data_IF_521595970139
#
_entry.id   IF_521595970139
#
_cell.length_a   1.000
_cell.length_b   1.000
_cell.length_c   1.000
_cell.angle_alpha   90.00
_cell.angle_beta   90.00
_cell.angle_gamma   90.00
#
_symmetry.space_group_name_H-M   'P 1'
#
loop_
_entity.id
_entity.type
_entity.pdbx_description
1 polymer ?
#
# COMPACT_ATOMS: atom_id res chain seq x y z
N UNK A 1 -7.12 4.68 -0.39
CA UNK A 1 -6.12 3.90 -1.06
C UNK A 1 -7.07 3.52 -2.49
N UNK A 2 -8.16 3.60 -1.88
CA UNK A 2 -9.53 3.12 -3.06
C UNK A 2 -9.15 3.78 -4.23
N UNK A 3 -9.29 4.68 -4.33
CA UNK A 3 -8.91 6.06 -5.38
C UNK A 3 -7.24 6.36 -6.05
N UNK A 4 -5.95 5.67 -4.91
CA UNK A 4 -4.79 5.41 -4.96
C UNK A 4 -4.46 7.04 -5.43
N UNK A 5 -4.90 8.42 -4.64
CA UNK A 5 -4.70 9.65 -5.01
C UNK A 5 -3.11 9.82 -5.68
N UNK A 6 -2.80 9.08 -6.46
CA UNK A 6 -1.44 9.80 -7.67
C UNK A 6 -1.94 10.72 -8.16
N UNK A 7 -1.26 11.79 -8.07
CA UNK A 7 -1.33 12.76 -9.23
C UNK A 7 -1.30 12.56 -10.70
N UNK A 8 -2.19 12.83 -11.11
CA UNK A 8 -2.43 12.14 -12.39
C UNK A 8 -1.52 12.38 -13.98
N UNK A 9 -1.18 13.59 -13.72
CA UNK A 9 0.15 14.32 -14.67
C UNK A 9 1.84 14.05 -14.22
N UNK A 10 1.60 13.62 -13.31
CA UNK A 10 3.09 13.32 -13.12
C UNK A 10 3.45 11.68 -12.89
N UNK A 11 4.35 11.79 -13.43
CA UNK A 11 5.46 10.32 -13.31
C UNK A 11 5.48 9.50 -12.01
N UNK A 12 5.22 8.01 -12.37
CA UNK A 12 5.64 7.36 -11.00
C UNK A 12 6.67 7.57 -9.78
N UNK A 13 7.62 7.65 -10.42
CA UNK A 13 8.97 8.28 -9.79
C UNK A 13 8.55 9.62 -9.20
N UNK A 14 7.52 10.51 -9.87
CA UNK A 14 7.73 12.12 -9.41
C UNK A 14 6.76 11.60 -8.34
N UNK A 15 5.64 11.24 -8.35
CA UNK A 15 4.62 10.43 -7.15
C UNK A 15 4.96 9.81 -6.36
N UNK A 16 6.54 8.96 -6.56
CA UNK A 16 7.20 8.80 -4.77
C UNK A 16 8.14 9.65 -4.11
N UNK A 17 8.10 10.14 -5.23
CA UNK A 17 9.52 11.23 -4.64
C UNK A 17 8.58 12.60 -4.03
N UNK A 18 7.27 12.80 -3.91
CA UNK A 18 7.05 13.93 -3.46
C UNK A 18 7.03 13.65 -2.05
N UNK A 19 6.82 12.98 -0.97
CA UNK A 19 6.97 13.13 0.32
C UNK A 19 8.59 13.22 0.99
N UNK A 20 9.73 12.82 -0.08
CA UNK A 20 10.67 13.22 0.00
C UNK A 20 11.37 14.87 -0.38
N UNK A 21 10.13 15.16 -1.28
CA UNK A 21 10.31 16.70 -1.41
C UNK A 21 9.75 17.58 -0.34
N UNK A 22 9.16 16.99 0.44
CA UNK A 22 8.26 17.62 1.77
C UNK A 22 9.70 17.88 2.87
N UNK A 23 10.23 16.67 2.86
CA UNK A 23 10.93 16.42 3.69
C UNK A 23 13.04 17.19 3.47
N UNK A 24 12.65 18.22 2.47
CA UNK A 24 13.61 18.71 2.01
C UNK A 24 14.45 18.13 1.44
N UNK A 25 14.81 16.63 0.96
CA UNK A 25 15.52 16.35 0.16
C UNK A 25 15.71 16.38 -1.33
N UNK A 26 17.33 16.69 -1.52
CA UNK A 26 17.57 17.42 -3.04
C UNK A 26 17.38 16.34 -4.21
N UNK A 27 16.96 17.03 -5.27
CA UNK A 27 16.29 16.23 -6.39
C UNK A 27 16.94 15.19 -7.13
N UNK A 28 17.94 15.23 -6.58
CA UNK A 28 19.17 14.23 -7.48
C UNK A 28 18.40 12.65 -6.51
N UNK A 29 18.98 13.07 -5.05
CA UNK A 29 18.77 12.33 -4.34
C UNK A 29 17.49 11.41 -3.93
N UNK A 30 16.34 12.44 -4.10
CA UNK A 30 14.70 12.05 -4.41
C UNK A 30 14.53 10.80 -5.24
N UNK A 31 15.24 11.44 -6.67
CA UNK A 31 15.04 10.12 -7.91
C UNK A 31 15.18 9.08 -7.46
N UNK A 32 17.06 8.62 -7.14
CA UNK A 32 17.35 7.48 -6.56
C UNK A 32 16.49 6.61 -5.79
N UNK A 33 16.08 7.41 -4.46
CA UNK A 33 15.00 7.17 -3.97
C UNK A 33 13.83 6.31 -4.09
N UNK A 34 13.22 7.52 -4.55
CA UNK A 34 12.27 7.21 -5.61
C UNK A 34 12.10 5.39 -6.12
N UNK A 35 13.33 5.63 -7.16
CA UNK A 35 13.49 4.18 -8.21
C UNK A 35 13.83 3.41 -7.40
N UNK A 36 14.18 3.38 -6.33
CA UNK A 36 14.23 2.08 -5.08
C UNK A 36 13.20 1.59 -4.51
N UNK A 37 12.14 2.70 -4.31
CA UNK A 37 10.99 1.88 -4.05
C UNK A 37 10.22 1.61 -4.74
N UNK A 38 10.23 2.06 -6.22
CA UNK A 38 9.75 1.25 -7.15
C UNK A 38 9.82 -0.03 -7.31
N UNK A 39 11.21 -0.05 -7.17
CA UNK A 39 12.11 -1.42 -7.47
C UNK A 39 11.46 -2.44 -6.31
N UNK A 40 11.30 -1.88 -5.55
CA UNK A 40 10.65 -2.79 -4.27
C UNK A 40 9.56 -3.13 -4.38
N UNK A 41 8.63 -2.51 -4.84
CA UNK A 41 7.14 -3.25 -5.55
C UNK A 41 6.42 -3.57 -6.61
N UNK A 42 8.34 -3.90 -7.57
CA UNK A 42 8.31 -4.71 -9.24
C UNK A 42 8.09 -3.54 -9.96
N UNK A 43 8.14 -2.39 -9.73
CA UNK A 43 7.98 -0.80 -10.59
C UNK A 43 8.99 -0.73 -11.47
N UNK A 44 10.56 -0.98 -11.42
CA UNK A 44 11.31 -0.29 -11.52
C UNK A 44 11.43 -0.26 -13.04
N UNK A 45 10.87 -0.94 -13.56
CA UNK A 45 10.80 -0.82 -15.44
C UNK A 45 9.51 0.21 -15.92
N UNK A 46 9.11 0.84 -14.88
CA UNK A 46 7.89 1.83 -15.62
C UNK A 46 8.05 3.21 -14.91
N UNK A 47 9.61 3.85 -14.15
CA UNK A 47 9.38 4.59 -12.96
C UNK A 47 8.76 6.03 -14.19
N UNK A 48 8.94 5.75 -15.16
CA UNK A 48 8.42 7.51 -16.19
C UNK A 48 7.06 7.27 -16.62
N UNK A 49 6.18 6.23 -16.16
CA UNK A 49 4.94 6.04 -16.47
C UNK A 49 4.33 7.07 -15.88
N UNK A 50 3.13 7.52 -16.39
CA UNK A 50 1.78 8.33 -15.59
C UNK A 50 0.99 7.22 -14.79
N UNK A 51 0.19 7.81 -14.14
CA UNK A 51 -1.16 6.86 -13.36
C UNK A 51 -2.04 6.37 -14.53
N UNK A 52 -2.09 7.28 -16.13
CA UNK A 52 -2.96 6.82 -17.24
C UNK A 52 -2.59 5.68 -17.71
N UNK A 53 -1.24 5.45 -17.68
CA UNK A 53 -1.02 4.01 -18.42
C UNK A 53 -0.55 3.11 -17.45
N UNK A 54 -0.77 2.93 -15.91
CA UNK A 54 -0.99 2.02 -15.47
C UNK A 54 -2.23 0.95 -15.07
N UNK A 55 -1.75 -0.07 -14.60
CA UNK A 55 -3.16 -0.89 -14.30
C UNK A 55 -3.80 -0.70 -12.58
N UNK A 56 -4.67 -1.17 -12.25
CA UNK A 56 -5.09 -0.48 -10.86
C UNK A 56 -4.13 -1.24 -9.69
N UNK A 57 -3.74 -2.37 -10.51
CA UNK A 57 -2.84 -2.85 -8.77
C UNK A 57 -1.19 -2.36 -9.54
N UNK A 58 -0.68 -1.69 -10.55
CA UNK A 58 0.26 -0.94 -10.48
C UNK A 58 0.38 0.62 -10.06
N UNK A 59 -1.11 1.65 -10.06
CA UNK A 59 -1.71 2.23 -9.48
C UNK A 59 -1.41 2.33 -8.20
N UNK A 60 -1.97 1.26 -7.45
CA UNK A 60 -1.80 0.68 -5.73
C UNK A 60 -0.45 0.68 -5.16
N UNK A 61 0.07 -0.32 -6.32
CA UNK A 61 1.62 -0.37 -6.13
C UNK A 61 2.46 1.05 -5.90
N UNK A 62 2.51 1.96 -6.68
CA UNK A 62 2.89 3.02 -6.80
C UNK A 62 2.72 4.08 -5.68
N UNK A 63 0.86 4.12 -5.20
CA UNK A 63 1.16 4.38 -3.45
C UNK A 63 1.74 3.65 -2.57
N UNK A 64 1.38 3.03 -2.75
CA UNK A 64 2.59 1.91 -1.30
C UNK A 64 4.02 2.42 -1.70
N UNK A 65 4.67 2.61 -2.80
CA UNK A 65 6.42 2.77 -3.09
C UNK A 65 6.62 4.04 -2.46
N UNK A 66 5.20 5.10 -2.21
CA UNK A 66 5.14 6.59 -2.18
C UNK A 66 4.93 6.39 0.06
N UNK A 67 4.13 5.70 0.03
CA UNK A 67 3.92 5.23 1.29
C UNK A 67 5.64 4.81 1.95
N UNK A 68 6.14 4.20 1.38
CA UNK A 68 7.52 3.54 1.85
C UNK A 68 8.37 4.48 1.50
N UNK A 69 8.68 5.37 1.18
CA UNK A 69 9.91 5.94 0.23
C UNK A 69 10.51 6.89 1.50
N UNK A 70 10.08 7.37 3.02
CA UNK A 70 10.23 7.34 3.99
C UNK A 70 10.72 6.40 4.88
N UNK A 71 10.83 5.62 4.59
CA UNK A 71 11.18 4.26 5.25
C UNK A 71 10.02 4.01 6.87
N UNK A 72 8.93 4.11 6.78
CA UNK A 72 7.98 4.01 7.67
C UNK A 72 7.88 3.26 8.60
N UNK A 73 7.98 3.08 10.33
CA UNK A 73 7.66 1.71 10.66
C UNK A 73 6.43 1.31 10.89
N UNK A 74 5.63 2.00 10.13
CA UNK A 74 3.81 1.71 9.99
C UNK A 74 3.25 2.04 8.97
N UNK A 75 2.68 1.17 8.41
CA UNK A 75 1.86 1.53 7.05
C UNK A 75 0.58 1.32 7.31
N UNK A 76 -0.59 2.48 7.17
CA UNK A 76 -1.61 2.28 7.05
C UNK A 76 -2.37 2.14 5.84
N UNK A 77 -3.16 1.24 5.64
CA UNK A 77 -3.95 0.45 4.70
C UNK A 77 -4.96 0.55 4.82
N UNK A 78 -6.03 1.44 4.36
CA UNK A 78 -7.98 1.30 4.24
C UNK A 78 -8.60 0.95 2.45
N UNK A 79 -8.89 -0.26 2.42
CA UNK A 79 -9.54 -1.45 2.13
C UNK A 79 -8.70 -1.37 0.51
N UNK A 80 -6.95 -1.66 0.62
CA UNK A 80 -6.37 -1.42 0.09
C UNK A 80 -6.64 -2.05 -1.37
N UNK A 81 -7.35 -3.21 -1.21
CA UNK A 81 -7.46 -4.21 -2.64
C UNK A 81 -9.42 -3.84 -3.20
N UNK A 82 -9.93 -3.00 -2.36
CA UNK A 82 -11.39 -2.72 -2.45
C UNK A 82 -12.00 -2.34 -4.51
N UNK A 83 -10.64 -2.02 -4.82
CA UNK A 83 -10.93 -1.36 -6.92
C UNK A 83 -10.47 -2.37 -7.69
N UNK A 84 -9.55 -3.25 -6.94
CA UNK A 84 -9.06 -4.69 -7.77
C UNK A 84 -10.05 -5.66 -8.08
N UNK A 85 -9.50 -6.25 -9.21
CA UNK A 85 -9.66 -7.64 -9.51
C UNK A 85 -8.70 -8.97 -8.39
N UNK A 86 -9.41 -9.74 -8.41
CA UNK A 86 -9.18 -10.90 -7.78
C UNK A 86 -7.60 -11.18 -7.60
N UNK A 87 -7.02 -11.22 -8.61
CA UNK A 87 -5.82 -11.41 -9.36
C UNK A 87 -4.76 -10.38 -8.58
N UNK A 88 -4.55 -9.13 -9.12
CA UNK A 88 -4.64 -7.88 -8.36
C UNK A 88 -4.53 -7.46 -7.34
N UNK A 89 -5.63 -8.12 -6.51
CA UNK A 89 -5.31 -8.01 -5.30
C UNK A 89 -4.75 -8.97 -4.22
N UNK A 90 -4.39 -9.49 -5.03
CA UNK A 90 -4.15 -11.28 -3.90
C UNK A 90 -2.24 -10.36 -4.44
N UNK A 91 -2.13 -9.99 -5.05
CA UNK A 91 -0.44 -9.44 -5.30
C UNK A 91 -0.31 -8.34 -4.67
N UNK A 92 -1.44 -7.47 -3.95
CA UNK A 92 -1.10 -6.48 -3.21
C UNK A 92 -1.02 -7.10 -1.74
N UNK A 93 -1.74 -8.33 -1.51
CA UNK A 93 -1.55 -8.64 0.22
C UNK A 93 0.10 -9.56 0.28
N UNK A 94 0.40 -10.47 -1.06
CA UNK A 94 1.58 -10.75 -0.97
C UNK A 94 2.73 -9.66 -0.84
N UNK A 95 2.47 -8.70 -1.41
CA UNK A 95 3.43 -7.46 -1.36
C UNK A 95 3.34 -6.86 0.07
N UNK A 96 2.05 -6.78 0.72
CA UNK A 96 2.08 -6.23 2.41
C UNK A 96 2.50 -7.46 3.00
N UNK A 97 2.08 -8.80 2.85
CA UNK A 97 3.21 -10.01 3.94
C UNK A 97 4.77 -9.77 3.58
N UNK A 98 4.84 -9.22 2.30
CA UNK A 98 6.81 -9.51 2.42
C UNK A 98 7.23 -7.41 2.87
N UNK A 99 6.59 -6.75 2.79
CA UNK A 99 6.87 -5.69 3.84
C UNK A 99 6.84 -5.91 5.21
N UNK A 100 5.87 -6.59 6.32
CA UNK A 100 5.80 -7.16 7.21
C UNK A 100 6.67 -8.02 7.79
N UNK A 101 7.18 -9.10 6.74
CA UNK A 101 8.51 -9.82 7.26
C UNK A 101 9.83 -8.64 6.80
N UNK A 102 9.83 -7.93 6.39
CA UNK A 102 10.93 -6.36 6.51
C UNK A 102 10.81 -6.18 7.36
N UNK A 103 10.11 -6.44 8.39
CA UNK A 103 9.52 -5.32 9.61
C UNK A 103 8.79 -4.57 10.03
N UNK A 104 8.31 -3.85 8.72
CA UNK A 104 6.90 -2.80 8.57
C UNK A 104 5.83 -3.37 9.19
N UNK A 105 5.49 -2.68 10.16
CA UNK A 105 4.12 -2.67 10.88
C UNK A 105 2.99 -2.16 9.89
N UNK A 106 2.35 -3.49 9.52
CA UNK A 106 1.25 -2.80 8.52
C UNK A 106 -0.40 -2.94 9.73
N UNK A 107 -1.06 -2.25 9.23
CA UNK A 107 -2.52 -1.76 10.45
C UNK A 107 -3.49 -2.14 8.81
N UNK A 108 -4.27 -2.59 8.44
CA UNK A 108 -4.99 -2.59 7.55
C UNK A 108 -6.73 -2.74 8.27
N UNK A 109 -7.27 -1.61 7.21
CA UNK A 109 -8.74 -1.78 7.43
C UNK A 109 -9.89 -2.11 6.48
N UNK A 110 -10.30 -3.20 6.74
CA UNK A 110 -11.03 -4.02 5.74
C UNK A 110 -12.22 -4.70 6.06
N UNK A 111 -13.41 -4.23 5.62
CA UNK A 111 -15.14 -5.27 5.73
C UNK A 111 -14.53 -6.69 5.51
N UNK A 112 -13.76 -6.91 4.14
CA UNK A 112 -13.86 -8.23 3.71
C UNK A 112 -13.18 -9.41 4.33
N UNK A 113 -13.68 -10.54 5.61
CA UNK A 113 -13.11 -11.07 5.95
C UNK A 113 -12.08 -11.91 5.56
N UNK A 114 -12.16 -12.47 4.19
CA UNK A 114 -11.10 -13.05 3.45
C UNK A 114 -9.54 -12.54 3.36
N UNK A 115 -9.62 -10.68 3.17
CA UNK A 115 -8.49 -9.95 3.29
C UNK A 115 -8.35 -10.02 4.49
N UNK A 116 -8.70 -10.03 5.33
CA UNK A 116 -9.12 -10.06 7.36
C UNK A 116 -7.93 -10.75 7.92
N UNK A 117 -8.33 -12.10 7.01
CA UNK A 117 -7.72 -13.62 7.34
C UNK A 117 -5.92 -13.49 7.26
N UNK A 118 -5.71 -12.73 6.44
CA UNK A 118 -4.37 -12.94 6.04
C UNK A 118 -3.44 -12.06 7.60
N UNK A 119 -4.00 -10.81 8.27
CA UNK A 119 -3.70 -10.51 9.08
C UNK A 119 -2.81 -11.71 10.27
N UNK A 120 -2.17 -11.11 10.67
CA UNK A 120 -1.55 -11.65 12.34
C UNK A 120 -2.29 -11.93 13.28
N UNK A 121 -3.28 -10.82 13.40
CA UNK A 121 -3.74 -10.17 14.59
C UNK A 121 -5.35 -9.60 14.23
N UNK A 122 -6.31 -9.92 14.43
CA UNK A 122 -7.60 -9.61 14.30
C UNK A 122 -7.54 -8.64 15.20
N UNK A 123 -8.54 -7.26 14.99
CA UNK A 123 -9.57 -6.76 16.07
C UNK A 123 -10.70 -6.36 15.02
N UNK A 124 -11.91 -6.61 15.70
CA UNK A 124 -13.02 -6.28 15.06
C UNK A 124 -13.59 -4.54 15.87
N UNK A 125 -14.05 -4.20 14.97
CA UNK A 125 -15.07 -2.86 15.84
C UNK A 125 -16.34 -2.92 15.31
N UNK A 126 -17.47 -3.18 16.62
CA UNK A 126 -18.76 -3.65 16.46
C UNK A 126 -19.48 -2.45 17.16
N UNK A 127 -20.15 -1.23 16.66
CA UNK A 127 -20.93 -0.42 17.62
C UNK A 127 -20.24 0.47 18.26
N UNK A 128 -18.93 1.12 18.11
CA UNK A 128 -17.87 1.62 18.46
C UNK A 128 -16.87 0.91 19.47
N UNK A 129 -17.23 -0.68 19.87
CA UNK A 129 -16.44 -1.32 20.89
C UNK A 129 -15.29 -2.44 19.90
N UNK A 130 -14.44 -2.43 20.85
CA UNK A 130 -13.16 -3.52 20.13
C UNK A 130 -13.55 -4.55 21.05
N UNK A 131 -13.25 -5.45 20.36
CA UNK A 131 -13.29 -7.32 20.08
C UNK A 131 -11.41 -7.91 19.73
N UNK A 132 -11.50 -8.40 20.04
CA UNK A 132 -9.65 -9.10 19.81
C UNK A 132 -9.87 -10.51 19.81
N UNK A 133 -9.30 -11.13 18.78
CA UNK A 133 -9.06 -12.89 18.27
C UNK A 133 -10.06 -12.92 17.49
N UNK A 134 -9.79 -14.34 17.33
CA UNK A 134 -10.53 -14.90 17.08
C UNK A 134 -11.78 -15.74 17.04
N UNK A 135 -12.61 -14.79 17.45
CA UNK A 135 -14.27 -15.48 17.75
C UNK A 135 -14.60 -16.16 16.65
N UNK A 136 -14.98 -16.81 16.23
CA UNK A 136 -15.63 -17.74 15.24
C UNK A 136 -16.71 -17.98 15.96
N UNK A 137 -17.68 -16.79 16.22
CA UNK A 137 -19.09 -16.66 16.73
C UNK A 137 -19.51 -17.00 15.24
N UNK A 138 -20.40 -18.38 15.83
CA UNK A 138 -21.58 -18.85 14.81
C UNK A 138 -22.60 -17.67 15.24
N UNK A 139 -22.65 -16.86 13.88
CA UNK A 139 -23.88 -16.36 13.73
C UNK A 139 -25.02 -17.40 13.19
N UNK A 140 -25.70 -17.30 14.16
CA UNK A 140 -27.15 -18.32 13.93
C UNK A 140 -28.27 -17.36 14.09
#
# INVERSE_FOLDING_TARGET
FQSFHLMPRETAVENVSLPLSYAGVKKKERRERAIKALERVGLGDRVDFRPTQLSGGQKQRVAIARAMVNNPKILLADEPTGALDSKSGEQIMELFQKLNEEGVTIVMITHDPHIASNAKRMVKIIDGEIFEGDEKEDAS
#
